data_IF_427269333196
#
_entry.id   IF_427269333196
#
_cell.length_a   1.000
_cell.length_b   1.000
_cell.length_c   1.000
_cell.angle_alpha   90.00
_cell.angle_beta   90.00
_cell.angle_gamma   90.00
#
_symmetry.space_group_name_H-M   'P 1'
#
loop_
_entity.id
_entity.type
_entity.pdbx_description
1 polymer ?
#
# COMPACT_ATOMS: atom_id res chain seq x y z
N UNK A 1 7.77 -26.57 -3.86
CA UNK A 1 6.54 -26.04 -3.27
C UNK A 1 5.98 -25.24 -2.34
N UNK A 2 7.00 -25.15 -1.44
CA UNK A 2 7.39 -24.52 -0.28
C UNK A 2 7.76 -22.85 -0.49
N UNK A 3 8.03 -22.75 -1.59
CA UNK A 3 8.54 -21.39 -2.51
C UNK A 3 7.25 -20.50 -2.82
N UNK A 4 6.42 -21.71 -3.64
CA UNK A 4 5.60 -21.10 -4.21
C UNK A 4 4.45 -20.51 -3.33
N UNK A 5 4.00 -21.10 -2.27
CA UNK A 5 2.84 -21.05 -1.30
C UNK A 5 3.75 -19.55 -0.48
N UNK A 6 4.62 -19.21 -0.25
CA UNK A 6 5.53 -18.46 0.57
C UNK A 6 4.96 -16.87 -0.40
N UNK A 7 5.66 -17.17 -1.54
CA UNK A 7 5.49 -16.24 -2.71
C UNK A 7 4.46 -15.45 -3.04
N UNK A 8 3.29 -16.34 -3.22
CA UNK A 8 1.46 -16.10 -2.70
C UNK A 8 1.36 -15.06 -1.43
N UNK A 9 1.99 -15.75 -0.28
CA UNK A 9 1.79 -15.18 0.61
C UNK A 9 1.99 -13.88 0.75
N UNK A 10 3.32 -13.58 0.62
CA UNK A 10 3.31 -12.18 0.81
C UNK A 10 3.24 -11.57 -0.29
N UNK A 11 2.97 -11.54 -1.93
CA UNK A 11 1.68 -11.10 -2.41
C UNK A 11 0.42 -10.61 -1.76
N UNK A 12 -0.08 -10.90 -1.21
CA UNK A 12 -1.64 -10.50 -0.87
C UNK A 12 -1.83 -9.88 0.40
N UNK A 13 -0.26 -9.52 1.13
CA UNK A 13 -0.13 -8.41 2.26
C UNK A 13 -0.27 -7.47 2.05
N UNK A 14 -2.00 -7.14 1.50
CA UNK A 14 -2.38 -5.36 1.52
C UNK A 14 -2.35 -4.73 2.86
N UNK A 15 -0.93 -3.75 2.59
CA UNK A 15 -0.77 -2.89 4.09
C UNK A 15 -1.87 -2.58 3.95
N UNK A 16 -2.76 -2.57 5.21
CA UNK A 16 -3.49 -1.17 5.68
C UNK A 16 -3.83 -0.03 5.40
N UNK A 17 -3.94 1.19 4.10
CA UNK A 17 -4.07 2.12 3.86
C UNK A 17 -4.40 3.36 4.99
N UNK A 18 -4.36 3.86 6.01
CA UNK A 18 -5.29 4.33 6.67
C UNK A 18 -5.33 6.09 6.01
N UNK A 19 -6.52 6.44 6.24
CA UNK A 19 -6.98 8.24 5.46
C UNK A 19 -7.71 9.27 6.66
N UNK A 20 -7.09 9.99 6.72
CA UNK A 20 -7.95 10.89 7.69
C UNK A 20 -9.59 11.40 7.53
N UNK A 21 -10.55 10.64 8.83
CA UNK A 21 -11.42 10.73 8.69
C UNK A 21 -12.27 12.55 9.47
N UNK A 22 -11.77 12.73 10.24
CA UNK A 22 -11.59 13.54 11.45
C UNK A 22 -10.21 14.40 11.31
N UNK A 23 -10.74 15.82 11.06
CA UNK A 23 -9.13 16.53 10.83
C UNK A 23 -9.16 17.21 12.81
N UNK A 24 -10.49 17.41 13.20
CA UNK A 24 -10.47 17.94 14.60
C UNK A 24 -11.51 17.24 15.48
N UNK A 25 -11.15 16.03 16.25
CA UNK A 25 -11.50 15.31 17.28
C UNK A 25 -12.36 16.35 18.42
N UNK A 26 -11.86 17.60 18.56
CA UNK A 26 -11.83 18.84 19.47
C UNK A 26 -13.82 18.85 19.48
N UNK A 27 -14.09 19.28 17.78
CA UNK A 27 -15.41 19.86 17.45
C UNK A 27 -16.14 18.87 17.59
N UNK A 28 -15.95 17.38 17.74
CA UNK A 28 -16.87 16.34 17.74
C UNK A 28 -17.09 15.64 18.73
N UNK A 29 -17.54 14.61 19.57
CA UNK A 29 -17.95 14.00 20.72
C UNK A 29 -17.53 13.04 20.38
N UNK A 30 -15.81 12.85 20.68
CA UNK A 30 -15.12 11.66 20.45
C UNK A 30 -15.22 10.13 20.98
N UNK A 31 -16.34 10.30 22.12
CA UNK A 31 -16.73 9.17 22.69
C UNK A 31 -17.20 8.41 21.89
N UNK A 32 -18.79 9.21 21.51
CA UNK A 32 -19.70 8.23 20.15
C UNK A 32 -19.11 7.73 18.91
N UNK A 33 -18.35 9.09 18.54
CA UNK A 33 -17.87 8.68 17.22
C UNK A 33 -17.12 7.41 17.30
N UNK A 34 -15.98 7.11 18.63
CA UNK A 34 -15.08 6.03 18.87
C UNK A 34 -16.37 4.63 18.85
N UNK A 35 -17.55 4.97 19.54
CA UNK A 35 -18.79 3.54 19.79
C UNK A 35 -18.93 3.45 18.64
N UNK A 36 -19.17 3.96 17.94
CA UNK A 36 -20.05 3.81 16.46
C UNK A 36 -18.55 2.74 15.46
N UNK A 37 -17.61 3.25 15.48
CA UNK A 37 -16.69 2.75 14.85
C UNK A 37 -15.84 1.27 15.31
N UNK A 38 -16.28 1.70 16.80
CA UNK A 38 -15.96 0.04 17.56
C UNK A 38 -17.51 -1.09 16.90
N UNK A 39 -18.42 -0.74 17.26
CA UNK A 39 -19.41 -1.21 16.76
C UNK A 39 -19.62 -1.95 15.66
N UNK A 40 -19.46 -0.83 14.46
CA UNK A 40 -18.90 -1.55 13.08
C UNK A 40 -17.79 -2.35 12.73
N UNK A 41 -16.77 -2.46 14.11
CA UNK A 41 -15.50 -3.04 13.64
C UNK A 41 -14.63 -2.39 12.67
N UNK A 42 -15.01 -1.34 12.82
CA UNK A 42 -13.96 -0.43 11.60
C UNK A 42 -12.61 0.05 12.43
N UNK A 43 -11.44 -0.33 11.79
CA UNK A 43 -10.33 0.33 12.02
C UNK A 43 -9.64 1.55 12.53
N UNK A 44 -9.74 2.31 13.12
CA UNK A 44 -9.13 3.40 13.45
C UNK A 44 -7.67 3.25 14.11
N UNK A 45 -7.27 4.89 14.16
CA UNK A 45 -6.37 5.48 15.03
C UNK A 45 -6.72 6.36 15.12
N UNK A 46 -6.52 7.24 16.37
CA UNK A 46 -6.35 8.74 16.95
C UNK A 46 -5.33 9.14 17.01
N UNK A 47 -4.50 10.49 16.55
CA UNK A 47 -3.57 10.93 16.63
C UNK A 47 -3.71 12.27 17.68
N UNK A 48 -3.21 12.09 18.67
CA UNK A 48 -4.11 12.93 19.97
C UNK A 48 -3.66 14.26 19.63
N UNK A 49 -1.89 14.22 19.35
CA UNK A 49 -1.30 15.54 19.08
C UNK A 49 -1.45 16.49 17.86
N UNK A 50 -2.52 16.08 16.56
CA UNK A 50 -2.92 16.76 16.07
C UNK A 50 -4.27 16.49 15.68
N UNK A 51 -5.04 15.76 16.74
CA UNK A 51 -6.31 16.32 17.00
C UNK A 51 -7.00 15.22 15.33
N UNK A 52 -6.01 14.50 14.80
CA UNK A 52 -6.84 13.68 14.00
C UNK A 52 -6.95 12.50 14.28
N UNK A 53 -8.48 12.01 13.47
CA UNK A 53 -8.91 10.53 13.87
C UNK A 53 -8.68 9.94 12.21
N UNK A 54 -7.61 8.69 12.32
CA UNK A 54 -7.78 7.74 10.65
C UNK A 54 -8.62 6.66 10.82
N UNK A 55 -8.79 6.11 9.61
CA UNK A 55 -9.32 5.19 9.58
C UNK A 55 -9.05 4.12 8.18
N UNK A 56 -9.17 2.77 8.47
CA UNK A 56 -9.01 2.11 7.23
C UNK A 56 -9.65 2.65 5.71
N UNK A 57 -9.22 2.97 4.49
CA UNK A 57 -9.12 2.82 3.29
C UNK A 57 -10.34 2.24 3.04
N UNK A 58 -10.50 1.14 3.05
CA UNK A 58 -11.62 0.52 2.54
C UNK A 58 -12.81 0.66 3.42
N UNK A 59 -12.88 1.12 4.41
CA UNK A 59 -13.72 0.79 5.66
C UNK A 59 -14.37 2.58 5.55
N UNK A 60 -13.41 3.34 4.92
CA UNK A 60 -13.80 4.89 5.23
C UNK A 60 -15.12 5.31 4.64
N UNK A 61 -15.69 4.68 3.79
CA UNK A 61 -17.10 4.89 3.17
C UNK A 61 -18.09 4.61 4.21
N UNK A 62 -18.14 3.46 4.81
CA UNK A 62 -19.19 2.86 5.79
C UNK A 62 -18.33 3.96 7.07
N UNK A 63 -17.99 4.03 7.52
CA UNK A 63 -16.88 4.94 8.49
C UNK A 63 -18.10 6.37 8.86
N UNK A 64 -18.15 6.96 7.36
CA UNK A 64 -18.99 8.27 6.92
C UNK A 64 -20.37 7.97 7.34
N UNK A 65 -20.68 6.83 6.53
CA UNK A 65 -22.24 6.52 6.18
C UNK A 65 -22.61 6.45 7.87
N UNK A 66 -21.80 5.49 8.50
CA UNK A 66 -22.05 5.17 10.11
C UNK A 66 -22.04 6.35 10.93
N UNK A 67 -21.41 7.13 11.24
CA UNK A 67 -21.54 8.43 11.63
C UNK A 67 -22.66 9.10 11.19
N UNK A 68 -22.67 9.55 10.00
CA UNK A 68 -23.87 10.51 9.38
C UNK A 68 -25.47 9.54 10.47
N UNK A 69 -25.40 7.87 10.16
CA UNK A 69 -26.66 7.54 10.76
C UNK A 69 -26.94 8.50 12.00
N UNK A 70 -26.23 8.80 12.99
CA UNK A 70 -26.25 8.89 14.54
C UNK A 70 -26.04 10.75 14.28
N UNK A 71 -26.26 11.44 13.25
CA UNK A 71 -25.86 12.99 13.28
C UNK A 71 -25.08 13.77 13.04
N UNK A 72 -23.47 12.98 12.68
CA UNK A 72 -22.28 13.35 12.55
C UNK A 72 -22.18 13.41 10.75
N UNK A 73 -22.38 14.18 9.88
CA UNK A 73 -21.58 14.14 8.41
C UNK A 73 -20.74 15.02 8.12
N UNK A 74 -19.61 14.06 8.61
CA UNK A 74 -18.31 14.76 8.05
C UNK A 74 -17.75 14.90 6.17
N UNK A 75 -17.76 16.38 6.27
CA UNK A 75 -17.21 16.08 5.04
C UNK A 75 -15.48 16.37 4.59
N UNK A 76 -15.27 15.58 4.91
CA UNK A 76 -13.59 15.38 3.94
C UNK A 76 -13.60 15.12 2.51
N UNK A 77 -12.57 16.04 1.81
CA UNK A 77 -11.75 16.64 2.18
C UNK A 77 -12.24 18.28 2.54
N UNK A 78 -12.23 19.19 3.63
CA UNK A 78 -12.21 20.49 3.47
C UNK A 78 -11.26 20.79 2.44
N UNK A 79 -11.83 21.15 1.38
CA UNK A 79 -11.36 22.36 0.40
C UNK A 79 -10.47 23.73 0.68
N UNK A 80 -9.27 23.95 1.26
CA UNK A 80 -9.02 25.32 1.60
C UNK A 80 -9.22 26.22 0.40
N UNK A 81 -10.38 27.03 0.48
CA UNK A 81 -10.96 27.64 -0.79
C UNK A 81 -9.62 29.36 -0.44
N UNK A 82 -8.55 29.28 -1.78
CA UNK A 82 -7.56 30.15 -1.92
C UNK A 82 -8.81 30.81 -2.72
N UNK A 83 -8.27 32.32 -2.77
CA UNK A 83 -9.69 33.56 -3.64
C UNK A 83 -9.05 33.48 -4.94
N UNK A 84 -7.78 33.02 -5.18
CA UNK A 84 -7.17 32.66 -6.69
C UNK A 84 -7.09 31.77 -7.20
N UNK A 85 -8.22 31.18 -7.86
CA UNK A 85 -8.02 29.68 -8.52
C UNK A 85 -6.88 29.46 -9.15
N UNK A 86 -6.76 29.99 -10.05
CA UNK A 86 -5.36 29.76 -10.76
C UNK A 86 -4.30 29.93 -9.81
N UNK A 87 -3.88 30.41 -9.04
CA UNK A 87 -2.53 30.06 -7.79
C UNK A 87 -2.49 28.79 -7.21
N UNK A 88 -3.80 28.77 -6.81
CA UNK A 88 -3.63 27.40 -6.04
C UNK A 88 -4.05 25.96 -7.43
N UNK A 89 -4.48 26.04 -8.15
CA UNK A 89 -3.58 25.51 -9.56
C UNK A 89 -2.39 25.01 -9.93
N UNK A 90 -1.82 26.39 -10.09
CA UNK A 90 -0.56 26.30 -10.11
C UNK A 90 0.39 25.64 -8.95
N UNK A 91 0.17 25.97 -8.21
CA UNK A 91 1.01 25.18 -6.90
C UNK A 91 0.59 24.05 -6.76
N UNK A 92 -0.85 23.66 -6.95
CA UNK A 92 -1.30 22.28 -6.46
C UNK A 92 -0.38 21.34 -7.77
N UNK A 93 -0.26 21.48 -9.21
CA UNK A 93 0.71 20.75 -10.04
C UNK A 93 1.79 20.92 -9.85
N UNK A 94 2.36 22.19 -9.20
CA UNK A 94 3.99 22.27 -8.86
C UNK A 94 4.09 21.19 -8.09
N UNK A 95 3.61 21.08 -6.54
CA UNK A 95 3.27 20.57 -5.64
C UNK A 95 3.18 18.78 -6.30
N UNK A 96 2.29 17.91 -6.68
CA UNK A 96 1.91 17.04 -7.56
C UNK A 96 3.23 16.30 -8.41
N UNK A 97 4.06 17.42 -8.81
CA UNK A 97 4.59 17.72 -10.21
C UNK A 97 6.31 17.01 -9.38
N UNK A 98 6.61 17.72 -8.00
CA UNK A 98 7.67 17.50 -7.07
C UNK A 98 7.86 16.19 -6.33
N UNK A 99 6.32 15.55 -5.85
CA UNK A 99 5.90 14.30 -5.72
C UNK A 99 6.20 13.42 -6.69
N UNK A 100 5.49 13.60 -8.28
CA UNK A 100 5.66 12.61 -8.84
C UNK A 100 7.35 12.62 -9.63
N UNK A 101 8.61 13.58 -9.40
CA UNK A 101 9.66 13.47 -9.76
C UNK A 101 10.94 13.09 -8.39
N UNK A 102 10.18 13.13 -7.16
CA UNK A 102 10.60 12.13 -6.32
C UNK A 102 10.26 10.92 -5.68
N UNK A 103 8.93 10.64 -6.27
CA UNK A 103 8.24 9.46 -6.46
C UNK A 103 9.32 7.93 -6.48
N UNK A 104 9.65 7.12 -5.03
CA UNK A 104 10.14 6.31 -5.11
C UNK A 104 10.43 5.41 -6.14
N UNK A 105 11.17 5.18 -6.46
CA UNK A 105 11.54 4.04 -8.43
C UNK A 105 10.83 2.85 -7.77
N UNK A 106 10.94 2.40 -6.80
CA UNK A 106 10.09 1.19 -5.95
C UNK A 106 8.25 1.59 -6.39
N UNK A 107 8.08 2.39 -6.34
CA UNK A 107 6.40 2.71 -6.33
C UNK A 107 5.80 2.80 -8.42
N UNK A 108 7.06 2.58 -9.31
CA UNK A 108 6.70 2.68 -10.42
C UNK A 108 5.94 1.32 -11.18
N UNK A 109 5.08 1.48 -11.77
CA UNK A 109 4.03 -0.03 -12.32
C UNK A 109 5.39 -0.64 -12.73
N UNK A 110 6.12 -0.33 -13.25
CA UNK A 110 7.26 -1.04 -14.05
C UNK A 110 8.29 -1.95 -13.49
N UNK A 111 8.53 -1.38 -12.33
CA UNK A 111 9.11 -1.97 -11.32
C UNK A 111 9.31 -3.37 -10.93
N UNK A 112 7.23 -3.40 -10.20
CA UNK A 112 7.34 -5.16 -10.03
C UNK A 112 7.37 -5.78 -11.18
N UNK A 113 7.12 -5.32 -12.56
CA UNK A 113 6.81 -6.14 -13.60
C UNK A 113 8.43 -6.24 -14.42
N UNK A 114 9.70 -5.55 -13.66
CA UNK A 114 11.44 -5.98 -13.91
C UNK A 114 11.80 -7.27 -12.68
N UNK A 115 11.19 -6.96 -11.56
CA UNK A 115 11.59 -7.46 -10.30
C UNK A 115 10.71 -9.42 -10.50
N UNK A 116 9.93 -9.28 -11.26
CA UNK A 116 9.37 -10.31 -11.58
C UNK A 116 10.16 -10.97 -12.56
N UNK A 117 10.41 -10.41 -14.00
CA UNK A 117 10.95 -10.78 -14.66
C UNK A 117 12.55 -11.10 -13.91
N UNK A 118 13.32 -10.50 -13.52
CA UNK A 118 14.45 -11.25 -12.90
C UNK A 118 14.35 -12.57 -12.49
N UNK A 119 13.44 -12.60 -10.96
CA UNK A 119 13.13 -13.56 -10.59
C UNK A 119 13.00 -14.81 -11.09
N UNK A 120 11.98 -14.84 -12.70
CA UNK A 120 11.68 -15.91 -13.34
C UNK A 120 13.21 -16.48 -14.05
N UNK A 121 14.35 -15.44 -14.48
CA UNK A 121 15.44 -15.55 -15.22
C UNK A 121 16.37 -16.32 -13.74
N UNK A 122 16.38 -15.86 -12.24
CA UNK A 122 16.73 -16.32 -11.41
C UNK A 122 16.82 -17.72 -11.25
N UNK A 123 15.48 -17.82 -10.82
CA UNK A 123 15.04 -19.52 -11.10
C UNK A 123 15.59 -20.01 -12.19
N UNK A 124 15.30 -20.09 -13.24
CA UNK A 124 16.06 -21.03 -14.44
C UNK A 124 17.17 -21.25 -14.72
N UNK A 125 18.20 -20.04 -13.97
CA UNK A 125 19.52 -20.01 -13.95
C UNK A 125 20.14 -21.39 -13.14
N UNK A 126 19.57 -21.13 -11.65
CA UNK A 126 19.70 -21.96 -10.35
C UNK A 126 19.43 -23.44 -11.00
N UNK A 127 18.41 -23.94 -11.38
CA UNK A 127 17.91 -25.09 -12.27
C UNK A 127 18.98 -25.73 -13.29
N UNK A 128 19.69 -24.76 -13.87
CA UNK A 128 20.44 -25.07 -14.98
C UNK A 128 21.32 -25.49 -14.19
N UNK A 129 22.40 -24.90 -13.27
CA UNK A 129 23.68 -25.15 -12.77
C UNK A 129 23.37 -26.40 -11.94
N UNK A 130 21.97 -26.62 -11.28
CA UNK A 130 21.66 -27.97 -10.17
C UNK A 130 22.06 -28.84 -10.99
N UNK A 131 21.35 -29.16 -12.70
CA UNK A 131 21.21 -30.18 -13.06
C UNK A 131 22.50 -30.06 -14.06
N UNK A 132 23.35 -29.24 -14.76
CA UNK A 132 24.27 -29.03 -15.71
C UNK A 132 25.31 -29.37 -15.10
N UNK A 133 25.87 -28.66 -13.74
CA UNK A 133 26.63 -29.26 -13.28
C UNK A 133 26.99 -31.15 -12.83
N UNK A 134 25.81 -31.67 -12.35
CA UNK A 134 25.97 -33.17 -12.19
C UNK A 134 26.27 -34.35 -13.37
N UNK A 135 25.05 -33.26 -14.40
CA UNK A 135 25.31 -33.81 -15.81
C UNK A 135 26.60 -34.06 -16.51
N UNK A 136 27.41 -32.76 -16.48
CA UNK A 136 28.62 -32.16 -17.24
C UNK A 136 29.63 -33.45 -16.76
N UNK A 137 29.81 -33.63 -15.20
CA UNK A 137 30.55 -34.00 -14.16
C UNK A 137 30.23 -35.47 -14.55
N UNK A 138 29.32 -36.46 -15.00
CA UNK A 138 29.27 -37.42 -15.20
C UNK A 138 29.00 -37.67 -16.19
N UNK A 139 30.07 -37.09 -17.64
CA UNK A 139 29.60 -37.21 -18.88
C UNK A 139 31.72 -37.74 -18.92
N UNK A 140 31.96 -36.13 -18.50
CA UNK A 140 33.42 -35.90 -18.58
C UNK A 140 34.37 -37.14 -17.77
N UNK A 141 33.79 -37.41 -16.44
CA UNK A 141 34.50 -38.79 -15.67
C UNK A 141 33.96 -39.97 -16.19
N UNK A 142 33.14 -40.44 -17.02
CA UNK A 142 32.74 -41.60 -17.48
C UNK A 142 33.56 -41.72 -19.14
N UNK A 143 34.18 -40.50 -19.51
CA UNK A 143 34.95 -40.67 -20.70
C UNK A 143 36.11 -41.17 -20.40
N UNK A 144 36.92 -40.75 -19.28
CA UNK A 144 38.27 -41.48 -18.50
C UNK A 144 38.11 -42.77 -18.72
N UNK A 145 37.21 -43.75 -18.66
CA UNK A 145 37.20 -45.35 -17.74
C UNK A 145 37.05 -46.18 -18.85
N UNK A 146 37.12 -45.96 -20.03
CA UNK A 146 37.03 -47.28 -21.42
C UNK A 146 38.47 -47.16 -21.83
#
# INVERSE_FOLDING_TARGET
MLLAIFVVKWANEDSPVYRPLIQDMRLVDSVKISDVLDQERIRYYADVKNHMLYVNQEQSELARVSLAKIGFVIEYPEITKNNDLNKAYDEFIKQKRLEKETGKIWQRPWFFKLVKLIMGALVIIVLILAVVRPALAAIIYDEGKK
#
